data_IF_863124530414
#
_entry.id   IF_863124530414
#
_cell.length_a   1.000
_cell.length_b   1.000
_cell.length_c   1.000
_cell.angle_alpha   90.00
_cell.angle_beta   90.00
_cell.angle_gamma   90.00
#
_symmetry.space_group_name_H-M   'P 1'
#
loop_
_entity.id
_entity.type
_entity.pdbx_description
1 polymer ?
#
# COMPACT_ATOMS: atom_id res chain seq x y z
N UNK A 1 5.76 -12.83 -1.09
CA UNK A 1 5.44 -11.47 -0.53
C UNK A 1 3.72 -11.13 -0.71
N UNK A 2 3.33 -12.19 -1.89
CA UNK A 2 1.32 -12.01 -1.45
C UNK A 2 0.56 -12.91 -0.15
N UNK A 3 1.85 -13.82 0.11
CA UNK A 3 1.40 -14.64 1.25
C UNK A 3 1.18 -13.95 2.34
N UNK A 4 2.11 -13.36 2.61
CA UNK A 4 2.80 -12.74 3.91
C UNK A 4 1.77 -11.77 4.04
N UNK A 5 1.39 -10.82 2.85
CA UNK A 5 0.18 -10.17 2.81
C UNK A 5 -1.09 -10.41 3.17
N UNK A 6 -1.16 -11.72 3.06
CA UNK A 6 -2.86 -12.50 2.98
C UNK A 6 -2.93 -12.74 4.48
N UNK A 7 -1.57 -13.01 5.20
CA UNK A 7 -1.30 -12.90 6.88
C UNK A 7 -1.43 -11.97 7.45
N UNK A 8 -1.23 -10.82 7.04
CA UNK A 8 -1.58 -9.73 7.56
C UNK A 8 -2.99 -8.86 7.53
N UNK A 9 -3.74 -9.45 6.13
CA UNK A 9 -4.96 -8.69 6.02
C UNK A 9 -5.73 -9.69 6.96
N UNK A 10 -5.68 -10.50 6.73
CA UNK A 10 -6.50 -11.80 7.46
C UNK A 10 -6.76 -11.43 9.35
N UNK A 11 -5.90 -10.86 9.83
CA UNK A 11 -5.88 -10.17 11.11
C UNK A 11 -6.22 -8.71 10.93
N UNK A 12 -6.29 -7.93 9.88
CA UNK A 12 -6.99 -6.71 9.45
C UNK A 12 -8.27 -6.71 9.25
N UNK A 13 -8.87 -8.03 8.85
CA UNK A 13 -10.30 -8.25 8.49
C UNK A 13 -11.07 -8.79 9.70
N UNK A 14 -10.32 -8.67 10.93
CA UNK A 14 -10.53 -9.46 12.05
C UNK A 14 -10.83 -7.90 12.93
N UNK A 15 -10.19 -7.37 12.26
CA UNK A 15 -10.80 -5.58 13.87
C UNK A 15 -11.27 -5.03 12.21
N UNK A 16 -12.02 -5.43 11.41
CA UNK A 16 -13.26 -4.50 10.54
C UNK A 16 -12.24 -3.32 9.28
N UNK A 17 -11.37 -4.04 9.42
CA UNK A 17 -10.22 -3.23 8.32
C UNK A 17 -10.29 -4.23 6.64
N UNK A 18 -10.46 -3.41 5.55
CA UNK A 18 -10.32 -4.09 4.42
C UNK A 18 -9.09 -2.95 3.98
N UNK A 19 -8.03 -3.80 4.05
CA UNK A 19 -6.89 -3.43 3.70
C UNK A 19 -6.29 -2.95 2.27
N UNK A 20 -5.87 -2.09 1.87
CA UNK A 20 -5.62 -2.01 -0.12
C UNK A 20 -3.98 -2.38 0.17
N UNK A 21 -3.72 -3.37 -0.69
CA UNK A 21 -2.45 -3.52 -1.33
C UNK A 21 -2.18 -3.07 -2.05
N UNK A 22 -0.95 -1.95 -2.19
CA UNK A 22 -0.22 -1.04 -2.64
C UNK A 22 1.17 -1.56 -3.69
N UNK A 23 2.07 -0.74 -4.07
CA UNK A 23 3.64 -0.73 -3.94
C UNK A 23 3.64 -2.17 -5.24
N UNK A 24 4.55 -2.50 -5.16
CA UNK A 24 5.10 -3.56 -6.52
C UNK A 24 4.81 -4.89 -5.95
N UNK A 25 4.42 -5.30 -5.00
CA UNK A 25 3.82 -6.74 -4.48
C UNK A 25 2.33 -6.96 -5.09
N UNK A 26 1.35 -5.54 -4.89
CA UNK A 26 0.12 -5.49 -6.03
C UNK A 26 -0.11 -5.18 -6.91
N UNK A 27 1.02 -4.67 -7.22
CA UNK A 27 1.20 -4.50 -9.33
C UNK A 27 1.71 -6.36 -10.01
N UNK A 28 2.61 -6.87 -9.35
CA UNK A 28 3.06 -8.38 -9.33
C UNK A 28 1.11 -9.08 -9.47
N UNK A 29 0.61 -8.66 -8.51
CA UNK A 29 -0.69 -9.62 -8.17
C UNK A 29 -1.17 -9.03 -9.98
N UNK A 30 -1.72 -7.84 -9.85
CA UNK A 30 -2.70 -7.27 -10.87
C UNK A 30 -2.18 -7.44 -12.12
N UNK A 31 -1.24 -7.77 -12.75
CA UNK A 31 -0.15 -7.79 -14.20
C UNK A 31 0.44 -9.04 -14.21
N UNK A 32 0.74 -10.01 -13.15
CA UNK A 32 1.36 -11.31 -13.28
C UNK A 32 2.88 -11.22 -13.76
N UNK A 33 2.86 -9.77 -13.67
CA UNK A 33 4.47 -9.91 -14.24
C UNK A 33 5.49 -9.82 -12.54
N UNK A 34 6.99 -10.50 -12.83
CA UNK A 34 7.89 -9.90 -11.88
C UNK A 34 8.18 -8.26 -11.87
N UNK A 35 8.29 -7.52 -10.82
CA UNK A 35 8.60 -5.81 -10.59
C UNK A 35 9.82 -6.54 -9.64
N UNK A 36 9.97 -7.64 -9.37
CA UNK A 36 11.23 -7.52 -7.92
C UNK A 36 10.97 -6.81 -6.91
N UNK A 37 9.31 -6.73 -6.79
CA UNK A 37 9.36 -6.24 -5.34
C UNK A 37 9.89 -6.93 -3.93
N UNK A 38 9.89 -6.29 -3.07
CA UNK A 38 11.45 -6.64 -1.89
C UNK A 38 10.48 -5.95 -0.29
N UNK A 39 9.23 -5.03 -0.82
CA UNK A 39 8.92 -4.84 0.45
C UNK A 39 7.60 -4.69 0.70
N UNK A 40 6.29 -4.57 1.52
CA UNK A 40 5.04 -4.63 1.32
C UNK A 40 4.72 -3.40 1.77
N UNK A 41 3.73 -3.22 1.15
CA UNK A 41 3.28 -1.43 1.05
C UNK A 41 1.87 -1.63 1.83
N UNK A 42 1.05 -1.31 2.21
CA UNK A 42 -0.22 -1.83 2.97
C UNK A 42 -1.33 -0.63 3.10
N UNK A 43 -2.15 0.37 2.63
CA UNK A 43 -2.85 1.17 2.82
C UNK A 43 -4.63 0.86 4.12
N UNK A 44 -4.47 1.25 4.40
CA UNK A 44 -5.42 1.25 5.34
C UNK A 44 -5.83 2.52 5.89
N UNK A 45 -7.09 2.66 6.98
CA UNK A 45 -8.10 3.96 6.95
C UNK A 45 -7.46 4.77 7.60
N UNK A 46 -7.78 5.63 7.26
CA UNK A 46 -6.20 7.04 7.77
C UNK A 46 -7.03 8.69 7.56
N UNK A 47 -6.71 9.41 8.52
CA UNK A 47 -7.11 10.75 8.05
C UNK A 47 -6.45 11.08 6.65
N UNK A 48 -7.72 12.00 5.95
CA UNK A 48 -7.42 12.13 4.97
C UNK A 48 -6.23 13.27 4.53
N UNK A 49 -6.01 13.96 5.60
CA UNK A 49 -5.47 14.98 5.39
C UNK A 49 -4.04 14.83 5.53
N UNK A 50 -3.37 13.25 5.93
CA UNK A 50 -2.18 12.75 5.36
C UNK A 50 -1.18 13.40 6.01
N UNK A 51 0.56 13.63 5.83
CA UNK A 51 1.00 14.01 6.30
C UNK A 51 0.38 15.37 6.99
N UNK A 52 -0.13 15.63 7.01
CA UNK A 52 -0.59 17.57 8.12
C UNK A 52 -0.84 17.41 9.20
N UNK A 53 -0.73 15.73 9.68
CA UNK A 53 -1.62 15.32 10.97
C UNK A 53 0.19 15.00 11.93
N UNK A 54 -0.48 14.70 13.19
CA UNK A 54 0.71 14.16 14.02
C UNK A 54 0.94 12.41 13.31
N UNK A 55 2.03 12.09 13.58
CA UNK A 55 2.35 10.35 13.10
C UNK A 55 1.04 9.28 13.92
N UNK A 56 1.15 9.74 15.16
CA UNK A 56 0.14 8.68 15.66
C UNK A 56 -1.27 9.22 15.43
N UNK A 57 -1.62 10.23 14.82
CA UNK A 57 -3.38 10.18 14.20
C UNK A 57 -3.59 10.35 13.15
N UNK A 58 -2.46 10.02 12.13
CA UNK A 58 -2.08 9.50 10.79
C UNK A 58 -3.01 8.42 10.11
N UNK A 59 -2.49 7.24 10.77
CA UNK A 59 -3.38 6.01 10.61
C UNK A 59 -4.36 5.55 11.46
N UNK A 60 -5.70 5.67 11.31
CA UNK A 60 -6.72 5.34 12.18
C UNK A 60 -6.75 4.05 13.39
N UNK A 61 -6.73 3.81 14.31
CA UNK A 61 -6.90 2.50 15.39
C UNK A 61 -5.33 2.32 15.17
N UNK A 62 -3.80 2.92 15.31
CA UNK A 62 -2.87 2.62 14.91
C UNK A 62 -2.12 2.42 15.99
N UNK A 63 -2.70 2.13 17.48
CA UNK A 63 -2.09 1.59 18.52
C UNK A 63 -2.74 -0.12 18.00
N UNK A 64 -4.01 -0.47 17.74
CA UNK A 64 -4.13 -1.87 17.32
C UNK A 64 -3.82 -2.11 16.23
N UNK A 65 -3.34 -1.15 15.22
CA UNK A 65 -2.14 -2.23 14.06
C UNK A 65 -0.69 -2.07 14.56
N UNK A 66 -0.34 -1.66 15.45
CA UNK A 66 0.68 -2.02 16.46
C UNK A 66 0.84 -3.14 16.76
N UNK A 67 -0.66 -3.00 17.56
CA UNK A 67 -0.31 -4.30 18.57
C UNK A 67 -0.64 -5.32 17.84
N UNK A 68 -1.47 -5.76 16.97
CA UNK A 68 -1.33 -6.32 16.05
C UNK A 68 -0.22 -7.00 15.09
N UNK A 69 0.64 -6.06 14.85
CA UNK A 69 2.10 -6.43 14.02
C UNK A 69 3.13 -6.74 14.90
N UNK A 70 3.17 -6.73 16.04
CA UNK A 70 3.91 -7.11 17.16
C UNK A 70 3.67 -8.42 17.59
N UNK A 71 2.12 -8.97 17.64
CA UNK A 71 1.54 -10.21 17.78
C UNK A 71 2.20 -11.07 16.38
N UNK A 72 2.28 -10.53 15.49
CA UNK A 72 2.74 -11.23 14.49
C UNK A 72 4.08 -11.60 14.17
N UNK A 73 5.34 -10.91 14.91
CA UNK A 73 6.45 -11.13 15.27
C UNK A 73 7.24 -9.85 14.59
N UNK A 74 6.51 -8.59 14.20
CA UNK A 74 6.57 -7.95 13.48
C UNK A 74 7.40 -6.82 14.71
N UNK A 75 8.35 -5.62 14.47
CA UNK A 75 8.97 -4.72 15.17
C UNK A 75 9.06 -3.61 14.38
N UNK A 76 8.23 -2.42 15.07
CA UNK A 76 7.67 -1.46 14.27
C UNK A 76 9.18 -0.75 14.66
N UNK A 77 9.82 -0.13 13.44
CA UNK A 77 11.42 0.66 12.88
C UNK A 77 11.19 2.05 12.73
N UNK A 78 10.15 2.58 12.13
CA UNK A 78 9.62 3.76 11.85
C UNK A 78 8.75 3.89 11.60
N UNK A 79 8.38 4.78 12.96
CA UNK A 79 7.14 5.26 13.56
C UNK A 79 6.46 6.47 12.21
N UNK A 80 7.23 7.15 11.80
CA UNK A 80 7.04 8.44 10.95
C UNK A 80 6.03 7.60 9.72
N UNK A 81 7.19 6.19 9.26
CA UNK A 81 6.56 6.30 7.74
C UNK A 81 5.61 4.91 8.34
N UNK A 82 5.20 4.47 9.64
CA UNK A 82 4.46 3.29 9.81
C UNK A 82 5.02 2.33 9.50
N UNK A 83 6.58 2.21 9.94
CA UNK A 83 7.62 0.97 8.53
C UNK A 83 7.83 -0.23 10.01
N UNK A 84 7.44 -1.79 9.73
CA UNK A 84 7.74 -3.13 10.81
C UNK A 84 8.72 -3.37 9.72
N UNK A 85 9.34 -4.37 10.55
CA UNK A 85 10.03 -5.44 10.14
C UNK A 85 9.96 -6.62 10.93
N UNK A 86 10.19 -7.42 10.11
CA UNK A 86 10.36 -9.03 10.36
C UNK A 86 11.22 -9.98 9.57
N UNK A 87 12.38 -10.26 10.37
CA UNK A 87 13.31 -10.84 9.15
C UNK A 87 13.94 -10.28 8.06
N UNK A 88 13.92 -10.54 6.90
CA UNK A 88 13.71 -9.53 6.27
C UNK A 88 13.01 -9.03 5.22
N UNK A 89 11.86 -8.64 5.53
CA UNK A 89 10.70 -8.13 5.36
C UNK A 89 10.28 -7.41 5.88
N UNK A 90 9.97 -5.91 5.31
CA UNK A 90 9.84 -4.64 5.54
C UNK A 90 8.12 -4.24 5.24
N UNK A 91 7.60 -3.60 5.85
CA UNK A 91 6.14 -3.80 5.68
C UNK A 91 5.94 -2.21 6.00
N UNK A 92 5.49 -1.14 5.32
CA UNK A 92 4.82 0.00 5.62
C UNK A 92 3.30 0.04 5.41
N UNK A 93 2.69 1.17 6.52
CA UNK A 93 1.28 1.47 6.44
C UNK A 93 0.91 2.87 5.96
N UNK A 94 0.50 3.06 5.01
CA UNK A 94 -0.08 4.29 4.02
C UNK A 94 -1.29 4.64 4.42
N UNK A 95 -1.78 5.97 4.35
CA UNK A 95 -3.40 6.23 4.44
C UNK A 95 -4.28 5.88 3.48
N UNK A 96 -5.14 5.28 3.32
CA UNK A 96 -6.18 5.35 2.25
C UNK A 96 -6.84 6.49 1.97
N UNK A 97 -7.15 7.26 3.30
CA UNK A 97 -8.05 8.29 2.86
C UNK A 97 -7.53 9.17 2.14
N UNK A 98 -6.03 9.41 1.88
CA UNK A 98 -5.13 10.65 0.79
C UNK A 98 -5.96 9.94 -0.18
N UNK A 99 -5.47 9.04 -0.55
CA UNK A 99 -5.80 8.72 -2.46
C UNK A 99 -6.63 9.50 -2.97
N UNK A 100 -7.68 9.92 -2.76
CA UNK A 100 -8.24 10.68 -3.82
C UNK A 100 -7.34 11.99 -4.09
N UNK A 101 -6.93 12.94 -3.06
CA UNK A 101 -6.27 13.68 -3.48
C UNK A 101 -4.57 13.81 -3.48
N UNK A 102 -4.04 12.65 -3.06
CA UNK A 102 -2.77 12.14 -3.94
C UNK A 102 -2.78 12.03 -5.47
N UNK A 103 -3.53 11.20 -5.61
CA UNK A 103 -3.67 10.50 -7.26
C UNK A 103 -4.98 10.74 -7.86
N UNK A 104 -6.11 11.18 -7.54
CA UNK A 104 -6.94 11.43 -8.00
C UNK A 104 -7.97 9.50 -8.00
N UNK A 105 -7.74 8.67 -7.26
CA UNK A 105 -8.30 7.35 -7.45
C UNK A 105 -9.24 7.70 -6.33
N UNK A 106 -10.27 7.62 -6.43
CA UNK A 106 -11.81 7.75 -5.47
C UNK A 106 -11.80 6.36 -4.74
N UNK A 107 -12.24 5.90 -3.25
CA UNK A 107 -12.35 4.96 -2.90
C UNK A 107 -13.45 4.16 -3.38
N UNK A 108 -14.27 4.11 -3.69
CA UNK A 108 -15.70 3.63 -4.35
C UNK A 108 -14.97 3.06 -5.19
N UNK A 109 -13.85 3.59 -6.21
CA UNK A 109 -14.03 2.95 -7.21
C UNK A 109 -12.64 2.04 -7.26
N UNK A 110 -12.26 1.77 -6.02
CA UNK A 110 -11.45 0.43 -6.08
C UNK A 110 -11.70 -1.05 -5.65
N UNK A 111 -11.40 -1.98 -6.88
CA UNK A 111 -11.81 -3.39 -6.85
C UNK A 111 -11.73 -3.85 -4.99
N UNK A 112 -12.69 -4.74 -4.87
CA UNK A 112 -12.29 -5.58 -3.83
C UNK A 112 -12.35 -7.11 -4.30
N UNK A 113 -11.35 -7.90 -3.59
CA UNK A 113 -11.54 -8.91 -3.87
C UNK A 113 -11.01 -9.79 -2.95
N UNK A 114 -11.32 -11.23 -2.92
CA UNK A 114 -11.01 -12.83 -1.65
C UNK A 114 -10.15 -13.33 -2.26
N UNK A 115 -9.27 -13.86 -1.40
CA UNK A 115 -8.20 -14.78 -1.52
C UNK A 115 -8.38 -15.54 -0.73
N UNK A 116 -9.00 -17.01 -0.11
CA UNK A 116 -8.83 -17.84 0.69
C UNK A 116 -9.35 -17.24 1.80
N UNK A 117 -10.67 -16.22 1.23
CA UNK A 117 -11.23 -15.90 3.13
C UNK A 117 -10.85 -14.58 3.37
N UNK A 118 -9.84 -13.90 2.86
CA UNK A 118 -9.27 -12.76 3.30
C UNK A 118 -9.76 -11.77 2.24
N UNK A 119 -10.16 -10.95 2.69
CA UNK A 119 -10.72 -9.40 1.70
C UNK A 119 -9.82 -8.59 1.77
N UNK A 120 -9.32 -7.90 0.70
CA UNK A 120 -8.91 -6.64 0.53
C UNK A 120 -8.96 -6.05 -1.07
N UNK A 121 -8.58 -4.74 -1.07
CA UNK A 121 -8.43 -4.11 -2.60
C UNK A 121 -7.22 -3.79 -3.10
N UNK A 122 -7.51 -3.70 -4.76
CA UNK A 122 -6.24 -3.88 -5.41
C UNK A 122 -6.51 -2.85 -6.66
N UNK A 123 -5.81 -1.93 -6.29
CA UNK A 123 -5.93 -0.89 -7.55
C UNK A 123 -6.11 -1.73 -9.03
N UNK A 124 -7.01 -1.09 -10.01
CA UNK A 124 -6.66 -1.78 -11.42
C UNK A 124 -5.72 -1.07 -12.28
N UNK A 125 -5.18 -1.34 -13.60
CA UNK A 125 -4.33 -1.10 -14.01
C UNK A 125 -4.16 0.39 -14.39
N UNK A 126 -5.52 0.60 -14.53
CA UNK A 126 -5.86 2.73 -14.77
C UNK A 126 -5.43 3.14 -13.29
N UNK A 127 -5.63 2.89 -11.99
CA UNK A 127 -5.77 3.10 -10.68
C UNK A 127 -4.31 3.46 -10.70
N UNK A 128 -3.49 2.61 -11.23
CA UNK A 128 -2.02 2.24 -10.83
C UNK A 128 -1.57 3.47 -11.35
N UNK A 129 -1.57 3.29 -13.12
CA UNK A 129 -1.32 4.62 -13.62
C UNK A 129 -1.51 5.74 -12.80
N UNK A 130 -2.47 6.12 -12.33
CA UNK A 130 -2.62 7.61 -11.65
C UNK A 130 -1.91 7.15 -10.56
N UNK A 131 -1.35 6.35 -9.81
CA UNK A 131 -0.91 6.46 -8.57
C UNK A 131 0.72 6.65 -8.54
N UNK A 132 1.28 5.85 -10.06
CA UNK A 132 2.94 5.95 -9.92
C UNK A 132 2.86 7.69 -11.05
N UNK A 133 2.33 7.96 -11.53
CA UNK A 133 2.67 9.43 -12.21
C UNK A 133 1.94 10.85 -10.73
N UNK A 134 0.94 10.23 -9.74
CA UNK A 134 1.40 11.63 -8.75
C UNK A 134 2.73 10.60 -8.13
N UNK A 135 3.00 9.60 -7.72
CA UNK A 135 4.50 9.72 -7.39
C UNK A 135 5.67 9.96 -7.89
N UNK A 136 5.34 10.03 -9.16
CA UNK A 136 6.56 10.12 -10.18
C UNK A 136 7.13 11.93 -9.99
N UNK A 137 5.94 12.87 -9.54
CA UNK A 137 5.50 14.04 -9.46
C UNK A 137 6.18 14.72 -8.11
N UNK A 138 6.52 13.82 -6.98
CA UNK A 138 7.06 13.98 -5.56
C UNK A 138 8.37 14.06 -6.01
N UNK A 139 9.05 14.85 -5.37
CA UNK A 139 10.37 15.21 -5.78
C UNK A 139 11.71 14.24 -4.79
N UNK A 140 10.62 13.92 -3.81
CA UNK A 140 11.54 12.86 -3.03
C UNK A 140 11.56 11.48 -3.48
N UNK A 141 10.29 11.37 -4.06
CA UNK A 141 10.41 10.08 -4.53
C UNK A 141 10.74 9.66 -6.38
N UNK A 142 10.44 11.06 -6.87
CA UNK A 142 11.41 11.32 -8.13
C UNK A 142 13.24 10.74 -8.10
N UNK A 143 13.63 11.43 -7.10
CA UNK A 143 14.97 11.51 -6.70
C UNK A 143 15.56 10.09 -6.26
N UNK A 144 14.52 9.25 -5.52
CA UNK A 144 15.09 8.00 -5.05
C UNK A 144 14.70 6.86 -5.88
N UNK A 145 13.41 6.95 -7.04
CA UNK A 145 12.72 5.77 -7.60
C UNK A 145 12.67 5.78 -8.87
N UNK A 146 13.22 7.52 -9.61
CA UNK A 146 12.77 7.56 -11.20
C UNK A 146 12.72 6.47 -11.82
N UNK A 147 14.00 5.59 -12.01
CA UNK A 147 13.63 4.74 -12.96
C UNK A 147 12.78 3.60 -12.88
N UNK A 148 12.38 3.28 -11.89
CA UNK A 148 11.71 2.31 -11.14
C UNK A 148 10.21 2.72 -11.59
N UNK A 149 9.20 3.81 -11.58
CA UNK A 149 8.64 4.26 -11.27
C UNK A 149 8.02 4.82 -13.35
N UNK A 150 9.56 5.16 -13.65
CA UNK A 150 9.05 5.21 -15.17
C UNK A 150 8.79 3.86 -16.27
N UNK A 151 9.31 2.74 -15.72
CA UNK A 151 9.38 1.51 -16.30
C UNK A 151 7.65 0.65 -16.09
N UNK A 152 7.53 1.31 -14.94
CA UNK A 152 6.04 0.64 -14.64
C UNK A 152 5.09 1.74 -15.34
N UNK A 153 5.36 3.04 -15.19
CA UNK A 153 4.43 3.80 -16.11
C UNK A 153 4.44 3.17 -17.63
N UNK A 154 5.23 3.09 -17.94
CA UNK A 154 5.53 2.93 -19.63
C UNK A 154 4.73 1.37 -19.92
N UNK A 155 5.04 0.48 -18.85
CA UNK A 155 4.36 -0.51 -19.11
C UNK A 155 2.81 -0.51 -19.06
N UNK A 156 2.24 0.28 -18.10
CA UNK A 156 0.87 0.50 -17.86
C UNK A 156 -0.09 1.26 -18.79
N UNK A 157 1.12 1.86 -19.68
CA UNK A 157 0.43 3.14 -20.49
C UNK A 157 0.00 2.43 -21.77
N UNK A 158 1.23 1.41 -21.70
CA UNK A 158 0.89 0.23 -23.00
C UNK A 158 0.17 -0.72 -23.35
N UNK A 159 -0.10 -1.19 -21.37
CA UNK A 159 -1.32 -2.34 -21.26
C UNK A 159 -2.73 -1.34 -21.49
N UNK A 160 -3.11 0.11 -21.30
CA UNK A 160 -3.97 0.47 -21.69
C UNK A 160 -3.92 1.28 -22.56
N UNK A 161 -3.34 1.06 -23.86
CA UNK A 161 -4.08 1.41 -25.60
C UNK A 161 -5.03 0.80 -25.80
#
# INVERSE_FOLDING_TARGET
MFEIFLEIARELNQIEITPLLMGSVGLEERTGQDWQARDLDIHVPSDPRGWEVPDEERIYQSDKLIAMMERLGYTLVDRHEHEFQKNSVSVEFGGLHSLPSFAGVELEDLEELETNGVHYYLPTLEQYLKIYLASSKDSYRADKNNQKDFAKIAYLKEMLK
#
